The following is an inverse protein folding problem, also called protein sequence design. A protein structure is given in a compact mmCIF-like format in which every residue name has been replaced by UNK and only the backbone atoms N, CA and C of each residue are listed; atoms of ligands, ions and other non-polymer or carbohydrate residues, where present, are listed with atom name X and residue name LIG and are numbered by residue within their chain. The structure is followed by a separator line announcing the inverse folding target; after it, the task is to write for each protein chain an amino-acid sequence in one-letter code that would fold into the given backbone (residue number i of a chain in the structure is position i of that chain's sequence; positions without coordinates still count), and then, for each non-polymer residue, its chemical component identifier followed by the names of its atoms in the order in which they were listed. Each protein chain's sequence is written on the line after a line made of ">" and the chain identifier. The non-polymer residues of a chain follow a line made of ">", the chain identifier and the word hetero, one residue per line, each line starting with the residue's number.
data_IF_244373343359
#
_entry.id   IF_244373343359
#
_cell.length_a   1.000
_cell.length_b   1.000
_cell.length_c   1.000
_cell.angle_alpha   90.00
_cell.angle_beta   90.00
_cell.angle_gamma   90.00
#
_symmetry.space_group_name_H-M   'P 1'
#
loop_
_entity.id
_entity.type
_entity.pdbx_description
1 polymer ?
#
# COMPACT_ATOMS: atom_id res chain seq x y z
N UNK A 1 7.48 13.20 0.49
CA UNK A 1 6.03 12.75 0.64
C UNK A 1 5.83 11.73 -0.82
N UNK A 2 5.04 10.33 -1.09
CA UNK A 2 5.18 9.84 -2.28
C UNK A 2 4.10 10.72 -3.40
N UNK A 3 4.66 10.68 -4.37
CA UNK A 3 3.60 11.26 -5.18
C UNK A 3 2.27 10.27 -5.43
N UNK A 4 1.33 10.45 -6.33
CA UNK A 4 0.26 10.11 -6.23
C UNK A 4 -0.08 10.34 -7.21
N UNK A 5 -0.37 9.14 -8.52
CA UNK A 5 -0.41 9.13 -9.55
C UNK A 5 -2.32 8.78 -9.59
N UNK A 6 -2.82 9.01 -10.79
CA UNK A 6 -3.94 9.08 -10.39
C UNK A 6 -4.55 8.04 -12.19
N UNK A 7 -5.03 7.43 -12.29
CA UNK A 7 -5.14 6.52 -13.32
C UNK A 7 -7.05 7.00 -13.95
N UNK A 8 -7.49 7.95 -15.31
CA UNK A 8 -8.25 8.33 -15.50
C UNK A 8 -8.90 8.35 -16.71
N UNK A 9 -9.92 7.91 -17.36
CA UNK A 9 -10.42 7.59 -18.74
C UNK A 9 -12.28 6.76 -18.53
N UNK A 10 -12.31 6.91 -19.70
CA UNK A 10 -13.84 5.96 -19.73
C UNK A 10 -13.67 4.45 -19.56
N UNK A 11 -14.42 3.81 -19.45
CA UNK A 11 -14.66 2.60 -19.14
C UNK A 11 -14.45 1.54 -21.10
N UNK A 12 -13.70 0.32 -20.04
CA UNK A 12 -13.04 -0.09 -20.75
C UNK A 12 -11.59 0.37 -22.01
N UNK A 13 -11.28 0.90 -21.40
CA UNK A 13 -9.91 1.56 -21.86
C UNK A 13 -8.58 0.71 -21.38
N UNK A 14 -8.61 -0.25 -19.80
CA UNK A 14 -8.01 -0.82 -20.00
C UNK A 14 -6.83 0.11 -18.57
N UNK A 15 -7.77 0.64 -17.71
CA UNK A 15 -7.26 1.33 -16.50
C UNK A 15 -6.73 0.22 -15.10
N UNK A 16 -7.95 -0.60 -15.29
CA UNK A 16 -7.02 -1.83 -14.28
C UNK A 16 -6.34 -2.84 -14.43
N UNK A 17 -5.96 -3.17 -15.83
CA UNK A 17 -4.95 -3.92 -16.63
C UNK A 17 -3.62 -3.15 -16.02
N UNK A 18 -3.49 -1.53 -16.66
CA UNK A 18 -2.47 -0.28 -15.93
C UNK A 18 -2.25 -0.43 -14.71
N UNK A 19 -3.07 -0.20 -13.65
CA UNK A 19 -3.12 -0.58 -12.33
C UNK A 19 -2.05 -1.13 -12.07
N UNK A 20 -2.51 -2.68 -11.91
CA UNK A 20 -2.28 -4.17 -11.75
C UNK A 20 -0.96 -4.48 -12.55
N UNK A 21 -0.42 -3.68 -13.46
CA UNK A 21 1.32 -3.79 -14.06
C UNK A 21 1.62 -2.58 -13.22
N UNK A 22 1.19 -1.74 -12.66
CA UNK A 22 1.62 -0.76 -11.89
C UNK A 22 2.67 -1.17 -10.72
N UNK A 23 0.80 -1.47 -9.94
CA UNK A 23 1.81 -2.70 -8.36
C UNK A 23 2.17 -3.74 -8.62
N UNK A 24 2.77 -4.41 -9.40
CA UNK A 24 3.31 -5.69 -9.95
C UNK A 24 2.26 -6.34 -8.69
N UNK A 25 0.86 -6.51 -8.70
CA UNK A 25 0.23 -7.59 -7.96
C UNK A 25 0.25 -8.81 -9.24
N UNK A 26 0.89 -9.58 -9.00
CA UNK A 26 0.28 -10.76 -8.94
C UNK A 26 -0.46 -11.60 -7.48
N UNK A 27 0.33 -10.74 -6.35
CA UNK A 27 -0.01 -11.35 -5.13
C UNK A 27 -1.12 -10.17 -4.61
N UNK A 28 -1.92 -9.31 -4.97
CA UNK A 28 -2.46 -8.81 -4.28
C UNK A 28 -4.00 -9.39 -4.61
N UNK A 29 -3.96 -11.11 -3.36
CA UNK A 29 -4.93 -12.04 -3.06
C UNK A 29 -5.40 -11.02 -1.73
N UNK A 30 -6.80 -10.11 -2.48
CA UNK A 30 -7.40 -10.13 -1.49
C UNK A 30 -8.03 -10.86 -2.82
N UNK A 31 -9.08 -11.97 -2.63
CA UNK A 31 -9.95 -12.57 -3.62
C UNK A 31 -10.39 -12.22 -4.73
N UNK A 32 -10.14 -12.86 -5.50
CA UNK A 32 -10.99 -12.87 -7.15
C UNK A 32 -12.00 -13.41 -6.95
N UNK A 33 -13.35 -12.85 -6.55
CA UNK A 33 -14.41 -13.12 -7.01
C UNK A 33 -15.03 -12.53 -8.11
N UNK A 34 -15.24 -12.77 -9.56
CA UNK A 34 -15.80 -12.24 -10.27
C UNK A 34 -17.61 -11.38 -9.84
N UNK A 35 -17.25 -10.43 -9.65
CA UNK A 35 -18.40 -9.63 -9.85
C UNK A 35 -18.19 -8.53 -9.01
N UNK A 36 -16.93 -8.00 -8.38
CA UNK A 36 -17.15 -7.04 -7.03
C UNK A 36 -16.31 -5.63 -7.46
N UNK A 37 -15.76 -5.00 -8.78
CA UNK A 37 -15.00 -4.30 -8.39
C UNK A 37 -16.33 -2.90 -9.40
N UNK A 38 -16.80 -2.38 -8.60
CA UNK A 38 -17.54 -0.72 -8.50
C UNK A 38 -16.57 0.21 -7.63
N UNK A 39 -15.64 -0.39 -7.10
CA UNK A 39 -14.98 0.78 -5.85
C UNK A 39 -13.89 0.72 -6.40
N UNK A 40 -13.29 1.96 -6.16
CA UNK A 40 -11.62 2.60 -6.72
C UNK A 40 -10.78 1.84 -5.52
N UNK A 41 -9.22 0.73 -6.88
CA UNK A 41 -8.22 0.35 -6.05
C UNK A 41 -6.84 1.22 -5.39
N UNK A 42 -6.49 1.03 -4.78
CA UNK A 42 -5.41 2.15 -4.40
C UNK A 42 -4.20 0.50 -4.02
N UNK A 43 -2.83 1.41 -4.48
CA UNK A 43 -1.73 0.49 -4.48
C UNK A 43 -0.42 1.43 -4.36
N UNK A 44 0.82 0.82 -4.13
CA UNK A 44 1.68 1.26 -4.28
C UNK A 44 2.41 0.83 -5.67
N UNK A 45 2.84 1.74 -6.68
CA UNK A 45 3.34 1.91 -7.52
C UNK A 45 5.18 1.23 -7.41
N UNK A 46 5.51 0.23 -8.50
CA UNK A 46 6.52 -0.41 -8.00
C UNK A 46 7.40 -0.36 -9.45
N UNK A 47 7.14 0.04 -10.52
CA UNK A 47 7.22 0.46 -11.55
C UNK A 47 8.25 1.63 -11.71
N UNK A 48 9.32 1.47 -12.03
CA UNK A 48 10.03 3.37 -11.95
C UNK A 48 11.06 3.51 -11.49
N UNK A 49 11.82 4.55 -11.53
CA UNK A 49 12.36 4.70 -10.52
C UNK A 49 12.37 5.47 -9.10
N UNK A 50 11.20 5.74 -8.98
CA UNK A 50 10.48 6.27 -7.31
C UNK A 50 9.44 5.47 -7.09
N UNK A 51 9.43 5.14 -6.08
CA UNK A 51 8.27 5.02 -5.36
C UNK A 51 6.51 6.02 -5.42
N UNK A 52 5.64 5.60 -5.47
CA UNK A 52 4.38 6.00 -6.14
C UNK A 52 3.59 5.51 -5.26
N UNK A 53 2.15 6.30 -4.93
CA UNK A 53 0.94 5.93 -4.99
C UNK A 53 0.18 5.86 -6.04
N UNK A 54 -0.71 4.66 -7.08
CA UNK A 54 -1.53 4.60 -7.92
C UNK A 54 -2.78 4.52 -7.50
N UNK A 55 -3.63 5.31 -8.09
CA UNK A 55 -5.05 4.97 -8.02
C UNK A 55 -5.83 4.89 -8.87
N UNK A 56 -7.00 3.75 -9.28
CA UNK A 56 -7.76 3.44 -10.37
C UNK A 56 -9.50 4.09 -10.12
N UNK A 57 -9.66 5.08 -10.92
CA UNK A 57 -11.00 5.49 -10.32
C UNK A 57 -12.20 5.36 -11.01
N UNK A 58 -11.73 4.08 -11.28
CA UNK A 58 -13.00 3.05 -12.31
C UNK A 58 -12.83 3.66 -13.29
N UNK A 59 -14.22 3.26 -13.87
CA UNK A 59 -14.91 3.79 -15.25
C UNK A 59 -15.28 5.34 -15.39
N UNK A 60 -14.60 6.20 -15.52
CA UNK A 60 -15.29 7.59 -15.08
C UNK A 60 -16.13 8.01 -16.29
N UNK A 61 -17.31 8.67 -16.46
CA UNK A 61 -18.29 8.89 -16.92
C UNK A 61 -19.16 10.03 -16.61
N UNK A 62 -18.62 11.62 -16.99
CA UNK A 62 -18.76 12.55 -16.64
C UNK A 62 -20.18 13.19 -17.00
N UNK A 63 -21.19 12.13 -17.44
CA UNK A 63 -22.26 13.01 -17.81
C UNK A 63 -23.56 12.01 -17.22
N UNK A 64 -23.86 11.92 -15.85
CA UNK A 64 -25.04 11.18 -15.18
C UNK A 64 -25.57 11.88 -14.54
N UNK A 65 -26.99 12.73 -14.32
CA UNK A 65 -27.60 13.33 -13.97
C UNK A 65 -28.15 12.43 -12.46
N UNK A 66 -28.63 11.25 -12.31
CA UNK A 66 -29.41 10.41 -11.45
C UNK A 66 -28.30 9.26 -10.80
N UNK A 67 -28.69 8.80 -9.40
CA UNK A 67 -28.30 7.48 -8.85
C UNK A 67 -26.73 7.40 -8.60
N UNK A 68 -26.41 5.71 -8.12
CA UNK A 68 -25.53 5.36 -7.54
C UNK A 68 -23.88 5.83 -8.55
N UNK A 69 -24.18 6.23 -9.53
CA UNK A 69 -23.46 7.03 -10.84
C UNK A 69 -22.75 8.34 -10.79
N UNK A 70 -23.70 9.15 -9.65
CA UNK A 70 -23.28 10.70 -9.40
C UNK A 70 -22.26 10.70 -8.31
N UNK A 71 -22.75 10.08 -7.47
CA UNK A 71 -21.45 9.56 -6.10
C UNK A 71 -20.12 9.15 -6.42
N UNK A 72 -20.19 8.16 -7.66
CA UNK A 72 -18.99 7.91 -8.06
C UNK A 72 -18.44 9.15 -9.17
N UNK A 73 -18.73 10.01 -9.88
CA UNK A 73 -18.30 10.76 -10.21
C UNK A 73 -18.09 11.86 -9.51
N UNK A 74 -18.57 12.58 -8.70
CA UNK A 74 -17.97 12.97 -7.55
C UNK A 74 -16.79 12.56 -6.62
N UNK A 75 -16.44 11.04 -6.46
CA UNK A 75 -15.37 10.84 -5.97
C UNK A 75 -13.99 10.73 -6.50
N UNK A 76 -14.55 10.60 -8.20
CA UNK A 76 -13.75 10.64 -9.10
C UNK A 76 -12.80 12.08 -9.54
N UNK A 77 -14.24 12.71 -8.97
CA UNK A 77 -13.45 14.39 -9.31
C UNK A 77 -12.03 15.17 -7.84
N UNK A 78 -13.08 14.39 -6.72
CA UNK A 78 -12.14 14.39 -5.61
C UNK A 78 -10.79 13.44 -5.48
N UNK A 79 -10.82 12.69 -6.65
CA UNK A 79 -9.03 11.47 -6.68
C UNK A 79 -8.10 12.66 -7.40
N UNK A 80 -9.00 13.07 -8.83
CA UNK A 80 -7.86 14.20 -9.65
C UNK A 80 -7.96 15.45 -9.29
N UNK A 81 -8.41 15.98 -8.54
CA UNK A 81 -8.43 17.38 -7.68
C UNK A 81 -7.40 17.17 -6.33
N UNK A 82 -6.73 15.67 -5.89
CA UNK A 82 -5.93 15.80 -5.05
C UNK A 82 -4.47 15.04 -6.18
N UNK A 83 -4.67 14.64 -6.82
CA UNK A 83 -3.56 14.03 -7.79
C UNK A 83 -2.05 15.01 -8.19
N UNK A 84 -1.28 13.90 -7.68
CA UNK A 84 -0.07 15.15 -8.25
C UNK A 84 0.40 14.90 -9.70
N UNK A 85 -0.19 13.77 -10.01
CA UNK A 85 -0.40 13.70 -11.91
C UNK A 85 -1.07 12.94 -11.98
N UNK A 86 -1.98 13.06 -13.25
CA UNK A 86 -2.92 12.56 -13.67
C UNK A 86 -2.80 11.90 -15.12
N UNK A 87 -2.74 10.31 -15.22
CA UNK A 87 -3.18 9.57 -15.92
C UNK A 87 -4.07 9.30 -16.90
N UNK A 88 -4.13 10.01 -18.05
CA UNK A 88 -5.31 10.01 -18.56
C UNK A 88 -5.23 8.99 -19.94
N UNK A 89 -6.14 7.71 -19.63
CA UNK A 89 -5.92 6.43 -20.52
C UNK A 89 -6.86 6.59 -21.36
N UNK A 90 -6.05 6.54 -22.82
CA UNK A 90 -6.91 6.22 -23.94
C UNK A 90 -7.15 4.89 -24.76
N UNK A 91 -7.84 4.80 -25.89
CA UNK A 91 -7.65 3.05 -26.22
C UNK A 91 -7.58 3.37 -27.96
N UNK A 92 -6.39 3.13 -28.53
CA UNK A 92 -6.26 3.44 -29.67
C UNK A 92 -7.01 2.10 -30.84
N UNK A 93 -7.50 0.96 -30.33
CA UNK A 93 -7.91 0.25 -31.41
C UNK A 93 -9.41 0.87 -31.79
N UNK A 94 -10.09 1.67 -30.35
CA UNK A 94 -11.51 2.21 -30.86
C UNK A 94 -11.11 3.86 -31.55
N UNK A 95 -10.34 4.11 -31.22
CA UNK A 95 -10.04 5.64 -31.52
C UNK A 95 -10.34 6.60 -30.49
N UNK A 96 -10.63 7.73 -31.32
CA UNK A 96 -10.79 8.98 -30.04
C UNK A 96 -12.58 8.95 -30.04
N UNK A 97 -13.10 9.20 -28.89
CA UNK A 97 -14.57 9.26 -28.82
C UNK A 97 -14.53 10.34 -28.34
N UNK A 98 -16.04 10.94 -28.10
CA UNK A 98 -16.65 12.00 -27.67
C UNK A 98 -16.44 12.49 -26.44
N UNK A 99 -16.59 10.90 -25.19
CA UNK A 99 -16.02 11.22 -23.97
C UNK A 99 -15.19 11.18 -23.68
N UNK A 100 -14.07 10.92 -24.38
CA UNK A 100 -12.47 11.45 -24.39
C UNK A 100 -12.35 13.12 -24.41
N UNK A 101 -12.82 13.77 -24.87
CA UNK A 101 -12.93 15.22 -25.48
C UNK A 101 -13.74 15.81 -24.04
N UNK A 102 -14.48 15.51 -24.20
CA UNK A 102 -15.12 15.36 -21.90
C UNK A 102 -13.98 15.85 -20.99
N UNK A 103 -13.86 14.30 -20.89
CA UNK A 103 -12.60 13.85 -20.00
C UNK A 103 -11.94 14.66 -19.97
N UNK A 104 -10.77 14.84 -21.14
CA UNK A 104 -9.59 15.84 -21.53
C UNK A 104 -10.18 17.19 -21.22
N UNK A 105 -11.22 17.70 -21.44
CA UNK A 105 -11.56 19.21 -21.09
C UNK A 105 -11.49 19.20 -19.36
N UNK A 106 -12.57 18.29 -18.54
CA UNK A 106 -11.89 18.38 -17.12
C UNK A 106 -10.86 18.50 -16.98
N UNK A 107 -9.85 17.28 -16.96
CA UNK A 107 -8.54 17.44 -16.84
C UNK A 107 -7.77 18.41 -16.81
N UNK A 108 -7.83 19.07 -18.02
CA UNK A 108 -7.03 20.32 -18.13
C UNK A 108 -7.51 21.45 -16.91
N UNK A 109 -9.30 21.59 -17.29
CA UNK A 109 -9.37 22.78 -16.00
C UNK A 109 -9.22 22.61 -14.59
N UNK A 110 -8.42 21.19 -14.40
CA UNK A 110 -8.21 20.65 -13.32
C UNK A 110 -6.93 21.52 -12.38
N UNK A 111 -6.09 22.22 -13.18
CA UNK A 111 -4.74 22.48 -13.15
C UNK A 111 -3.60 21.73 -12.90
N UNK A 112 -3.77 20.31 -12.60
CA UNK A 112 -2.64 18.74 -12.21
C UNK A 112 -1.78 19.06 -13.59
N UNK A 113 -1.11 18.12 -13.70
CA UNK A 113 -0.60 17.39 -14.52
C UNK A 113 -1.26 16.43 -15.31
N UNK A 114 -0.88 16.18 -16.42
CA UNK A 114 -1.98 15.18 -17.11
C UNK A 114 -0.95 14.50 -18.26
N UNK A 115 -0.85 13.73 -18.34
CA UNK A 115 -0.60 12.55 -19.62
C UNK A 115 -1.22 11.47 -20.11
N UNK A 116 -1.35 12.03 -21.26
CA UNK A 116 -1.97 11.15 -22.16
C UNK A 116 -1.08 9.88 -22.68
N UNK A 117 -2.16 9.27 -21.96
CA UNK A 117 -1.74 7.71 -22.85
C UNK A 117 -2.06 6.86 -23.85
N UNK A 118 -1.99 6.56 -24.76
CA UNK A 118 -2.88 6.49 -26.21
C UNK A 118 -2.45 4.74 -25.63
N UNK A 119 -3.39 3.88 -24.94
CA UNK A 119 -3.56 1.95 -24.15
C UNK A 119 -3.84 1.27 -25.34
N UNK A 120 -3.76 0.08 -25.59
CA UNK A 120 -3.53 -0.94 -26.22
C UNK A 120 -2.35 -0.64 -28.11
N UNK A 121 -2.14 -0.18 -28.16
CA UNK A 121 -1.00 0.17 -29.27
C UNK A 121 0.40 -0.82 -29.41
N UNK A 122 0.05 -2.43 -28.99
CA UNK A 122 0.92 -3.27 -29.35
C UNK A 122 1.01 -3.60 -30.80
N UNK A 123 2.05 -3.44 -31.17
CA UNK A 123 2.21 -3.79 -32.60
C UNK A 123 2.09 -3.19 -33.37
N UNK A 124 2.13 -1.89 -33.63
CA UNK A 124 1.11 -0.68 -33.99
C UNK A 124 2.41 0.30 -34.30
N UNK A 125 2.50 1.07 -35.38
CA UNK A 125 3.29 2.39 -35.28
C UNK A 125 2.78 3.26 -34.45
N UNK A 126 3.74 3.78 -33.36
CA UNK A 126 3.37 4.96 -32.55
C UNK A 126 2.99 6.00 -33.14
N UNK A 127 3.62 6.68 -33.84
CA UNK A 127 3.13 7.80 -34.67
C UNK A 127 2.43 8.04 -35.61
N UNK A 128 1.68 7.02 -36.02
CA UNK A 128 0.35 6.85 -37.13
C UNK A 128 -0.98 6.66 -35.55
N UNK A 129 -1.14 5.99 -34.66
CA UNK A 129 -1.79 6.16 -33.62
C UNK A 129 -1.90 6.74 -32.80
N UNK A 130 -1.02 7.37 -32.28
CA UNK A 130 -0.79 8.88 -31.60
C UNK A 130 -1.47 10.01 -32.16
N UNK A 131 -1.55 10.00 -34.23
CA UNK A 131 -2.30 11.45 -34.55
C UNK A 131 -3.24 11.80 -34.07
N UNK A 132 -4.27 11.13 -33.86
CA UNK A 132 -5.74 11.16 -33.75
C UNK A 132 -5.65 12.23 -32.77
N UNK A 133 -5.09 11.59 -31.32
CA UNK A 133 -4.78 11.84 -30.14
C UNK A 133 -4.88 13.49 -29.68
N UNK A 134 -3.79 13.89 -30.67
CA UNK A 134 -3.17 15.36 -30.38
C UNK A 134 -4.63 15.96 -30.07
N UNK A 135 -5.73 16.37 -30.44
CA UNK A 135 -6.54 16.81 -30.72
C UNK A 135 -7.11 16.90 -29.29
N UNK A 136 -6.51 16.40 -28.19
CA UNK A 136 -7.51 15.99 -26.77
C UNK A 136 -6.29 17.15 -26.18
N UNK A 137 -5.60 18.12 -26.44
CA UNK A 137 -5.02 19.54 -26.38
C UNK A 137 -3.93 18.95 -25.04
N UNK A 138 -3.58 17.43 -24.52
CA UNK A 138 -3.20 16.83 -23.30
C UNK A 138 -1.71 16.72 -23.21
N UNK A 139 -0.83 17.35 -24.48
CA UNK A 139 0.52 16.87 -24.83
C UNK A 139 0.20 16.19 -25.61
N UNK A 140 1.88 15.23 -25.54
CA UNK A 140 2.34 14.27 -26.66
C UNK A 140 1.75 13.00 -26.18
N UNK A 141 0.73 12.15 -26.86
CA UNK A 141 0.31 10.46 -26.37
C UNK A 141 1.88 10.06 -26.33
N UNK A 142 1.50 9.01 -24.98
CA UNK A 142 2.17 8.18 -24.95
C UNK A 142 1.22 6.91 -25.66
N UNK A 143 2.14 6.26 -26.37
CA UNK A 143 1.91 4.99 -26.55
C UNK A 143 2.11 4.02 -26.13
N UNK A 144 1.17 2.93 -25.42
CA UNK A 144 1.84 1.97 -24.64
C UNK A 144 0.44 0.57 -24.72
N UNK A 145 0.91 -0.40 -24.01
CA UNK A 145 0.37 -1.82 -24.56
C UNK A 145 0.55 -1.66 -22.63
N UNK A 146 -0.52 -2.03 -21.73
CA UNK A 146 -0.72 -2.35 -20.57
C UNK A 146 -1.07 -3.39 -20.22
N UNK A 147 -1.23 -4.62 -21.73
CA UNK A 147 -1.37 -6.15 -21.43
C UNK A 147 0.19 -6.67 -21.34
N UNK A 148 0.59 -6.21 -22.28
CA UNK A 148 1.97 -6.80 -22.61
C UNK A 148 3.57 -5.64 -21.86
N UNK A 149 3.08 -4.38 -21.17
CA UNK A 149 4.03 -3.80 -21.03
C UNK A 149 4.98 -2.46 -21.88
N UNK A 150 4.89 -2.63 -23.04
CA UNK A 150 5.55 -1.88 -23.98
C UNK A 150 4.93 -0.19 -23.67
N UNK A 151 6.36 1.22 -23.31
CA UNK A 151 5.77 1.79 -23.24
C UNK A 151 5.46 2.34 -21.39
N UNK A 152 5.21 1.26 -20.56
CA UNK A 152 4.63 1.75 -19.29
C UNK A 152 5.80 2.08 -18.70
N UNK A 153 6.83 1.17 -18.84
CA UNK A 153 7.90 2.23 -17.82
C UNK A 153 8.24 3.87 -18.09
N UNK A 154 8.56 4.21 -19.78
CA UNK A 154 8.62 5.79 -20.13
C UNK A 154 7.96 6.38 -19.63
N UNK A 155 6.50 5.93 -19.50
CA UNK A 155 5.16 7.09 -18.75
C UNK A 155 5.33 7.08 -17.37
N UNK A 156 5.86 6.16 -16.68
CA UNK A 156 6.04 6.02 -15.55
C UNK A 156 7.09 7.20 -15.11
N UNK A 157 8.16 7.15 -15.99
CA UNK A 157 9.45 7.80 -15.74
C UNK A 157 9.22 9.27 -15.95
N UNK A 158 8.43 9.39 -17.19
CA UNK A 158 7.60 10.88 -17.16
C UNK A 158 6.81 11.32 -16.33
N UNK A 159 6.00 10.44 -15.94
CA UNK A 159 5.14 10.95 -14.25
C UNK A 159 6.09 11.27 -13.67
N UNK A 160 7.13 10.40 -13.01
CA UNK A 160 8.12 11.09 -12.03
C UNK A 160 9.06 11.83 -11.83
N UNK A 161 9.22 12.40 -12.79
CA UNK A 161 10.44 13.45 -13.23
C UNK A 161 10.79 14.52 -12.27
N UNK A 162 9.24 14.98 -12.65
CA UNK A 162 8.81 16.60 -11.89
C UNK A 162 9.50 16.47 -10.24
N UNK A 163 9.16 15.24 -9.69
CA UNK A 163 9.29 15.00 -8.63
C UNK A 163 10.84 14.89 -8.24
N UNK A 164 11.51 15.58 -6.85
CA UNK A 164 12.51 14.81 -6.33
C UNK A 164 12.70 13.63 -6.08
N UNK A 165 14.13 13.14 -6.07
CA UNK A 165 14.73 11.58 -5.42
C UNK A 165 14.05 11.87 -3.86
N UNK A 166 13.84 10.28 -3.29
CA UNK A 166 13.44 10.00 -1.80
C UNK A 166 14.92 10.75 -1.30
N UNK A 167 15.53 11.62 -0.37
CA UNK A 167 16.18 11.77 0.16
C UNK A 167 15.78 10.84 1.65
N UNK A 168 17.21 10.17 2.00
CA UNK A 168 16.77 9.56 3.22
C UNK A 168 16.78 10.62 4.10
N UNK A 169 15.18 10.21 4.86
CA UNK A 169 15.09 11.19 5.40
C UNK A 169 15.99 10.49 6.92
N UNK A 170 16.76 11.50 7.20
CA UNK A 170 17.46 11.47 8.74
C UNK A 170 16.08 11.36 9.56
N UNK A 171 16.10 10.39 10.26
CA UNK A 171 14.91 9.83 11.36
C UNK A 171 15.75 10.13 12.43
N UNK A 172 16.17 11.42 13.10
CA UNK A 172 16.12 11.81 14.08
C UNK A 172 15.24 12.48 14.87
N UNK A 173 13.76 12.28 14.81
CA UNK A 173 12.47 12.45 14.65
C UNK A 173 11.95 12.26 16.26
N UNK A 174 11.54 13.37 16.70
CA UNK A 174 11.60 13.17 18.68
C UNK A 174 10.57 12.21 19.03
N UNK A 175 10.21 10.82 18.34
CA UNK A 175 9.17 10.04 19.11
C UNK A 175 8.15 9.30 17.90
N UNK A 176 7.63 8.87 18.03
CA UNK A 176 6.47 8.18 16.52
C UNK A 176 5.67 9.10 16.14
N UNK A 177 6.19 8.69 14.81
CA UNK A 177 4.91 9.46 14.28
C UNK A 177 3.73 8.33 13.77
N UNK A 178 2.21 8.72 14.01
CA UNK A 178 1.29 7.93 14.41
C UNK A 178 0.12 8.51 13.36
N UNK A 179 -0.31 7.81 12.71
CA UNK A 179 -1.47 8.24 11.48
C UNK A 179 -3.11 7.49 11.96
N UNK A 180 -4.35 8.17 12.06
CA UNK A 180 -5.52 7.80 12.44
C UNK A 180 -6.20 6.98 10.87
N UNK A 181 -6.08 6.18 10.89
CA UNK A 181 -6.71 5.83 9.08
C UNK A 181 -7.75 4.79 9.56
N UNK A 182 -9.16 4.31 8.94
CA UNK A 182 -10.63 3.88 8.88
C UNK A 182 -11.45 4.63 7.81
N UNK A 183 -12.66 3.79 7.83
CA UNK A 183 -13.50 4.39 6.84
C UNK A 183 -14.25 5.75 7.19
N UNK A 184 -14.79 6.71 6.34
CA UNK A 184 -15.83 7.54 6.90
C UNK A 184 -16.63 7.65 7.80
N UNK A 185 -17.52 8.24 9.00
CA UNK A 185 -17.90 8.13 10.38
C UNK A 185 -17.15 6.95 10.79
N UNK A 186 -16.49 6.67 11.20
CA UNK A 186 -15.69 5.33 12.23
C UNK A 186 -15.22 5.94 13.76
N UNK A 187 -15.55 7.82 13.71
CA UNK A 187 -14.93 8.08 14.55
C UNK A 187 -13.63 8.56 14.67
N UNK A 188 -12.72 9.04 13.74
CA UNK A 188 -11.48 9.30 13.70
C UNK A 188 -11.52 10.13 14.48
N UNK A 189 -11.87 11.78 13.49
CA UNK A 189 -12.20 13.31 14.48
C UNK A 189 -12.48 13.13 15.91
N UNK A 190 -13.27 12.49 16.31
CA UNK A 190 -13.16 12.38 18.21
C UNK A 190 -12.24 11.63 18.35
N UNK A 191 -11.92 10.14 17.64
CA UNK A 191 -10.99 9.84 19.02
C UNK A 191 -9.17 11.21 18.64
N UNK A 192 -9.24 12.02 17.54
CA UNK A 192 -7.97 12.89 17.81
C UNK A 192 -8.25 13.86 18.67
N UNK A 193 -9.68 14.43 18.89
CA UNK A 193 -10.03 15.24 19.78
C UNK A 193 -9.82 14.96 20.69
N UNK A 194 -9.93 13.90 21.16
CA UNK A 194 -10.39 13.14 22.92
C UNK A 194 -8.58 13.29 22.84
N UNK A 195 -7.89 12.58 21.99
CA UNK A 195 -6.56 12.57 22.27
C UNK A 195 -5.84 14.20 22.76
N UNK A 196 -5.94 14.83 21.80
CA UNK A 196 -5.61 15.96 22.35
C UNK A 196 -5.91 17.08 23.19
N UNK A 197 -7.66 16.46 23.67
CA UNK A 197 -8.45 17.18 24.81
C UNK A 197 -7.77 16.61 26.15
N UNK A 198 -7.12 15.79 26.07
CA UNK A 198 -6.73 15.07 27.67
C UNK A 198 -5.97 16.35 28.39
N UNK A 199 -6.39 16.37 29.51
CA UNK A 199 -5.33 17.30 30.44
C UNK A 199 -4.17 16.66 30.71
N UNK A 200 -3.35 15.99 30.53
CA UNK A 200 -2.15 15.31 30.36
C UNK A 200 -1.70 15.70 28.99
N UNK A 201 -1.88 15.92 28.05
CA UNK A 201 -2.05 16.21 26.41
C UNK A 201 -1.46 17.40 26.00
N UNK A 202 -0.27 17.79 25.95
CA UNK A 202 0.20 19.26 25.60
C UNK A 202 0.47 19.07 24.18
N UNK A 203 -0.14 19.95 23.39
CA UNK A 203 -0.20 20.41 21.84
C UNK A 203 0.86 21.61 21.93
N UNK A 204 1.55 21.56 20.78
CA UNK A 204 1.96 22.80 20.23
C UNK A 204 1.49 23.39 18.87
N UNK A 205 1.44 24.82 18.98
CA UNK A 205 1.21 25.56 18.47
C UNK A 205 1.55 25.70 17.54
N UNK A 206 1.84 25.36 15.79
CA UNK A 206 2.81 25.55 15.72
C UNK A 206 2.17 26.04 14.38
N UNK A 207 2.81 27.94 14.01
CA UNK A 207 2.31 28.59 13.02
C UNK A 207 3.04 28.65 11.66
N UNK A 208 2.25 28.28 10.36
CA UNK A 208 2.70 28.10 9.27
C UNK A 208 3.60 26.99 8.82
N UNK A 209 2.84 26.17 8.40
CA UNK A 209 3.05 25.17 7.21
C UNK A 209 2.54 24.80 5.84
N UNK A 210 2.63 26.12 4.89
CA UNK A 210 1.38 25.41 3.76
C UNK A 210 1.46 24.26 3.02
N UNK A 211 0.47 23.96 2.61
CA UNK A 211 0.25 22.70 1.28
C UNK A 211 0.05 21.01 1.53
N UNK A 212 0.54 20.67 2.31
CA UNK A 212 1.04 19.45 2.20
C UNK A 212 1.61 18.76 3.91
N UNK A 213 -0.30 18.24 4.14
CA UNK A 213 0.36 16.86 5.67
C UNK A 213 0.36 18.18 7.08
N UNK A 214 -0.85 18.01 7.34
CA UNK A 214 -0.56 18.96 8.70
C UNK A 214 -0.04 18.10 9.93
N UNK A 215 0.93 17.99 10.17
CA UNK A 215 1.38 17.80 11.36
C UNK A 215 1.20 18.27 12.78
N UNK A 216 0.56 17.60 14.00
CA UNK A 216 0.76 17.56 15.31
C UNK A 216 1.46 17.02 16.45
N UNK A 217 2.43 18.00 16.78
CA UNK A 217 2.75 17.47 17.15
C UNK A 217 2.72 17.36 19.04
N UNK A 218 2.67 16.26 19.70
CA UNK A 218 1.88 16.40 21.27
C UNK A 218 2.84 15.61 22.00
N UNK A 219 2.85 16.00 23.49
CA UNK A 219 3.78 15.05 24.32
C UNK A 219 2.39 14.36 25.24
N UNK A 220 3.07 13.13 25.63
CA UNK A 220 2.03 12.61 26.73
C UNK A 220 2.99 11.56 27.71
N UNK A 221 2.82 11.76 29.01
CA UNK A 221 3.56 11.06 29.98
C UNK A 221 5.02 10.97 29.76
N UNK A 222 5.93 12.57 29.25
CA UNK A 222 7.53 12.49 28.94
C UNK A 222 7.38 11.93 27.21
N UNK A 223 6.64 11.85 26.52
CA UNK A 223 6.74 11.23 25.43
C UNK A 223 5.96 11.92 24.29
N UNK A 224 7.05 12.67 23.16
CA UNK A 224 6.63 13.17 22.51
C UNK A 224 5.87 12.48 21.14
N UNK A 225 5.32 12.45 20.43
CA UNK A 225 4.42 11.94 19.21
C UNK A 225 4.04 13.20 18.26
N UNK A 226 4.33 12.74 16.97
CA UNK A 226 3.48 13.73 15.83
C UNK A 226 2.40 12.75 15.70
N UNK A 227 1.10 13.36 15.84
CA UNK A 227 -0.21 13.18 14.50
C UNK A 227 0.17 13.54 12.91
N UNK A 228 0.17 12.06 12.38
CA UNK A 228 -0.05 12.96 10.78
C UNK A 228 -1.32 12.89 10.49
N UNK A 229 -1.55 14.16 10.00
CA UNK A 229 -2.67 13.93 9.16
C UNK A 229 -3.86 14.50 10.31
N UNK A 230 -4.06 15.92 10.47
CA UNK A 230 -5.46 16.43 10.68
C UNK A 230 -5.92 17.70 9.97
N UNK A 231 -6.62 17.42 8.71
CA UNK A 231 -6.92 18.19 8.15
C UNK A 231 -8.73 18.07 8.37
N UNK A 232 -8.71 17.71 9.04
CA UNK A 232 -10.27 17.72 10.25
C UNK A 232 -10.28 18.38 11.89
N UNK A 233 -9.02 19.05 11.93
CA UNK A 233 -8.98 19.84 13.03
C UNK A 233 -8.71 21.22 12.98
N UNK A 234 -7.96 21.76 11.83
CA UNK A 234 -7.80 22.85 12.26
C UNK A 234 -9.20 23.48 11.44
N UNK A 235 -9.98 22.76 10.41
CA UNK A 235 -11.22 23.34 10.14
C UNK A 235 -12.67 23.94 10.29
N UNK A 236 -12.51 24.51 11.71
CA UNK A 236 -13.52 24.68 12.77
C UNK A 236 -13.69 26.39 12.82
N UNK A 237 -12.55 27.42 12.30
CA UNK A 237 -12.62 28.34 12.14
C UNK A 237 -13.18 29.17 10.85
N UNK A 238 -14.41 28.73 10.91
CA UNK A 238 -15.53 29.73 9.78
C UNK A 238 -15.46 29.59 7.96
N UNK A 239 -16.19 29.31 7.78
CA UNK A 239 -16.58 29.64 6.39
C UNK A 239 -16.85 27.94 5.29
N UNK A 240 -17.95 27.75 5.18
CA UNK A 240 -18.22 27.06 4.39
C UNK A 240 -18.57 25.23 4.26
N UNK A 241 -18.82 24.75 5.15
CA UNK A 241 -19.98 23.46 5.07
C UNK A 241 -19.58 22.57 3.38
N UNK A 242 -19.24 22.73 2.58
CA UNK A 242 -19.81 22.49 1.17
C UNK A 242 -18.58 21.72 0.56
N UNK A 243 -18.45 20.02 0.88
CA UNK A 243 -17.84 19.42 0.48
C UNK A 243 -16.55 19.24 0.78
N UNK A 244 -16.16 18.85 2.37
CA UNK A 244 -14.62 18.35 2.51
C UNK A 244 -15.05 16.87 2.86
N UNK A 245 -15.73 16.08 2.90
CA UNK A 245 -15.62 14.81 3.01
C UNK A 245 -13.91 14.26 2.63
N UNK A 246 -13.52 13.56 3.76
CA UNK A 246 -12.11 13.20 4.00
C UNK A 246 -11.29 12.54 2.82
N UNK A 247 -10.39 13.05 2.22
CA UNK A 247 -9.83 13.24 1.35
C UNK A 247 -9.05 10.71 1.30
N UNK A 248 -9.38 10.14 0.35
CA UNK A 248 -9.13 8.87 0.78
C UNK A 248 -7.41 9.01 0.31
N UNK A 249 -6.84 10.03 -0.41
CA UNK A 249 -5.72 9.93 -1.06
C UNK A 249 -4.81 10.30 0.08
N UNK A 250 -5.15 11.14 1.12
CA UNK A 250 -4.43 11.99 1.85
C UNK A 250 -4.23 10.78 3.27
N UNK A 251 -5.48 10.03 3.66
CA UNK A 251 -5.53 9.25 4.40
C UNK A 251 -4.74 8.13 4.20
N UNK A 252 -4.22 7.79 2.71
CA UNK A 252 -3.16 6.99 2.17
C UNK A 252 -1.68 7.57 2.52
N UNK A 253 -1.24 8.69 2.39
CA UNK A 253 -0.10 9.07 2.47
C UNK A 253 0.16 9.68 3.87
N UNK A 254 -1.21 9.85 4.51
CA UNK A 254 -0.33 9.76 5.76
C UNK A 254 -0.30 8.35 6.48
N UNK A 255 -0.56 7.47 6.10
CA UNK A 255 -0.34 6.07 6.51
C UNK A 255 1.32 5.90 5.90
N UNK A 256 1.33 6.64 4.43
CA UNK A 256 2.72 6.06 4.38
C UNK A 256 4.17 6.74 5.13
N UNK A 257 3.58 8.11 5.60
CA UNK A 257 4.59 9.14 6.46
C UNK A 257 4.56 8.67 7.97
N UNK A 258 3.28 7.86 8.59
CA UNK A 258 3.72 7.28 9.49
C UNK A 258 4.32 6.07 9.82
N UNK A 259 4.89 5.88 11.47
CA UNK A 259 5.67 4.73 11.71
C UNK A 259 4.95 3.90 12.55
N UNK A 260 3.29 4.23 13.25
CA UNK A 260 2.49 3.30 13.29
C UNK A 260 1.08 4.02 13.00
N UNK A 261 0.21 3.26 12.40
CA UNK A 261 -1.03 3.31 12.32
C UNK A 261 -2.29 2.95 13.34
N UNK A 262 -2.98 3.49 13.63
CA UNK A 262 -4.16 3.47 14.28
C UNK A 262 -5.06 3.38 13.25
N UNK A 263 -6.22 1.70 12.78
CA UNK A 263 -7.05 1.30 12.22
C UNK A 263 -8.36 1.30 13.27
N UNK A 264 -8.89 2.64 12.69
CA UNK A 264 -10.38 2.15 13.42
C UNK A 264 -11.45 1.51 12.68
N UNK A 265 -11.89 0.85 13.51
CA UNK A 265 -13.31 -0.24 13.22
C UNK A 265 -14.38 0.31 13.79
N UNK A 266 -16.07 0.45 13.44
CA UNK A 266 -17.00 0.68 14.04
C UNK A 266 -17.62 -0.32 14.67
N UNK A 267 -17.80 -0.36 15.57
CA UNK A 267 -18.77 -1.47 16.52
C UNK A 267 -19.85 -1.82 16.27
N UNK A 268 -20.76 -0.64 15.72
CA UNK A 268 -21.91 -0.28 15.12
C UNK A 268 -21.95 -1.22 14.11
N UNK A 269 -21.38 -1.28 12.68
CA UNK A 269 -21.46 -1.64 11.76
C UNK A 269 -20.73 -2.86 11.84
N UNK A 270 -21.03 -4.02 10.79
CA UNK A 270 -19.63 -5.24 10.21
C UNK A 270 -18.49 -4.85 9.94
N UNK A 271 -17.64 -5.23 9.80
CA UNK A 271 -16.45 -5.06 8.96
C UNK A 271 -16.47 -5.28 7.76
N UNK A 272 -16.48 -4.50 6.38
CA UNK A 272 -16.43 -4.07 5.48
C UNK A 272 -15.17 -4.60 4.83
N UNK A 273 -15.48 -5.05 3.86
CA UNK A 273 -14.57 -5.50 2.49
C UNK A 273 -13.18 -3.92 2.96
N UNK A 274 -14.12 -2.92 2.48
CA UNK A 274 -13.09 -1.73 2.98
C UNK A 274 -12.19 -1.14 3.70
N UNK A 275 -12.23 -2.06 5.24
CA UNK A 275 -11.74 -1.99 6.56
C UNK A 275 -10.47 -3.03 6.41
N UNK A 276 -10.71 -3.95 5.26
CA UNK A 276 -10.23 -4.91 5.09
C UNK A 276 -9.12 -4.57 4.27
N UNK A 277 -9.40 -3.97 3.22
CA UNK A 277 -8.31 -2.94 1.86
C UNK A 277 -7.42 -2.20 2.97
N UNK A 278 -8.27 -1.47 3.55
CA UNK A 278 -7.09 -0.35 4.37
C UNK A 278 -6.11 -0.69 5.37
N UNK A 279 -6.79 -1.82 5.94
CA UNK A 279 -5.81 -2.74 6.36
C UNK A 279 -4.32 -3.68 6.09
N UNK A 280 -4.87 -3.92 4.60
CA UNK A 280 -3.80 -4.70 3.79
C UNK A 280 -2.93 -3.37 3.12
N UNK A 281 -3.09 -2.34 2.95
CA UNK A 281 -3.01 -1.10 2.40
C UNK A 281 -1.91 -0.19 3.35
N UNK A 282 -2.08 -0.47 4.74
CA UNK A 282 -0.90 -0.55 6.01
C UNK A 282 -0.16 -1.56 6.03
N UNK A 283 -0.18 -3.01 5.92
CA UNK A 283 1.02 -3.86 5.77
C UNK A 283 1.96 -3.68 4.70
N UNK A 284 1.31 -3.89 3.35
CA UNK A 284 1.62 -3.30 2.11
C UNK A 284 2.65 -1.73 2.10
N UNK A 285 2.28 -1.33 2.99
CA UNK A 285 3.42 0.13 3.46
C UNK A 285 4.14 -0.20 4.28
N UNK A 286 4.37 -1.42 5.13
CA UNK A 286 4.86 -2.06 5.98
C UNK A 286 4.68 -0.70 7.10
N UNK A 287 3.82 -0.73 7.80
CA UNK A 287 3.31 0.10 9.32
C UNK A 287 3.57 -0.59 10.35
N UNK A 288 3.87 -0.18 11.27
CA UNK A 288 3.14 -0.83 12.63
C UNK A 288 1.53 -0.15 12.28
N UNK A 289 0.63 -1.47 13.40
CA UNK A 289 -0.70 -0.85 13.27
C UNK A 289 -0.69 -1.69 14.76
N UNK A 290 -2.08 -0.67 15.14
CA UNK A 290 -2.47 -1.03 16.59
C UNK A 290 -4.29 -0.96 15.94
N UNK A 291 -5.54 -1.85 16.39
CA UNK A 291 -6.84 -1.56 15.64
C UNK A 291 -7.63 -1.77 16.88
N UNK A 292 -7.92 -0.31 16.69
CA UNK A 292 -9.47 0.33 17.85
C UNK A 292 -10.80 0.13 17.16
N UNK A 293 -11.65 -0.46 18.09
CA UNK A 293 -12.88 -1.07 17.54
C UNK A 293 -13.54 -0.10 18.45
N UNK A 294 -14.05 0.97 17.77
CA UNK A 294 -14.57 2.32 18.12
C UNK A 294 -16.38 2.01 18.80
N UNK A 295 -16.89 3.31 19.24
CA UNK A 295 -18.34 3.50 19.29
C UNK A 295 -18.56 1.76 20.66
N UNK A 296 -17.62 1.12 21.42
CA UNK A 296 -18.11 -0.08 21.77
C UNK A 296 -18.85 0.04 23.11
N UNK A 297 -19.19 1.42 23.54
CA UNK A 297 -20.02 1.63 24.40
C UNK A 297 -21.93 1.75 23.77
N UNK A 298 -21.84 2.10 22.45
CA UNK A 298 -23.01 1.86 21.64
C UNK A 298 -23.85 0.86 21.40
N UNK A 299 -23.02 -0.21 21.76
CA UNK A 299 -23.48 -1.77 21.69
C UNK A 299 -23.70 -3.03 22.84
N UNK A 300 -24.76 -3.72 22.04
CA UNK A 300 -25.09 -4.83 23.00
C UNK A 300 -24.17 -6.32 22.83
N UNK A 301 -24.58 -6.47 23.93
CA UNK A 301 -23.28 -8.05 24.69
C UNK A 301 -23.27 -9.19 23.04
N UNK A 302 -25.10 -8.77 22.18
CA UNK A 302 -24.72 -9.83 21.11
C UNK A 302 -23.93 -9.35 19.90
N UNK A 303 -23.90 -7.86 19.64
CA UNK A 303 -22.99 -7.46 18.58
C UNK A 303 -21.21 -7.37 19.06
N UNK A 304 -20.88 -7.52 20.24
CA UNK A 304 -19.75 -7.44 20.77
C UNK A 304 -19.40 -8.82 20.49
N UNK A 305 -19.75 -9.97 20.71
CA UNK A 305 -19.37 -11.28 20.35
C UNK A 305 -18.83 -11.46 18.43
N UNK A 306 -20.28 -10.66 17.89
CA UNK A 306 -20.22 -10.86 16.38
C UNK A 306 -18.98 -10.37 15.56
N UNK A 307 -18.63 -8.65 16.25
CA UNK A 307 -17.62 -8.26 15.52
C UNK A 307 -16.22 -8.94 15.99
N UNK A 308 -16.12 -9.55 17.28
CA UNK A 308 -15.02 -10.43 17.58
C UNK A 308 -14.96 -11.35 16.75
N UNK A 309 -15.94 -11.70 16.23
CA UNK A 309 -15.55 -13.35 15.11
C UNK A 309 -15.36 -12.77 13.68
N UNK A 310 -15.97 -11.43 13.37
CA UNK A 310 -15.76 -10.87 12.54
C UNK A 310 -14.17 -10.28 11.93
N UNK A 311 -13.50 -9.75 13.12
CA UNK A 311 -12.04 -9.59 13.39
C UNK A 311 -11.24 -10.65 13.07
N UNK A 312 -11.80 -12.14 14.15
CA UNK A 312 -11.17 -13.31 14.07
C UNK A 312 -11.01 -13.44 12.66
N UNK A 313 -12.23 -13.41 11.61
CA UNK A 313 -12.48 -13.97 10.51
C UNK A 313 -11.82 -13.27 9.18
N UNK A 314 -12.01 -11.64 9.18
CA UNK A 314 -11.91 -10.65 7.80
C UNK A 314 -10.93 -10.43 8.40
N UNK A 315 -9.71 -9.98 8.98
CA UNK A 315 -8.88 -9.33 9.62
C UNK A 315 -7.59 -10.52 10.36
N UNK A 316 -8.08 -11.51 10.10
CA UNK A 316 -6.94 -12.91 10.59
C UNK A 316 -5.39 -12.68 10.24
N UNK A 317 -4.74 -11.58 9.02
CA UNK A 317 -3.70 -11.83 8.90
C UNK A 317 -3.09 -10.38 9.65
N UNK A 318 -4.30 -9.96 10.59
CA UNK A 318 -3.28 -8.77 11.20
C UNK A 318 -3.14 -9.52 13.04
N UNK A 319 -2.92 -10.67 13.08
CA UNK A 319 -3.13 -11.34 14.19
C UNK A 319 -1.28 -10.68 15.22
N UNK A 320 -0.72 -9.69 14.55
CA UNK A 320 0.70 -9.18 15.06
C UNK A 320 -0.14 -8.26 15.72
N UNK A 321 -1.41 -7.27 15.44
CA UNK A 321 -1.80 -6.21 15.80
C UNK A 321 -2.37 -5.87 17.34
N UNK A 322 -2.44 -5.03 18.12
CA UNK A 322 -3.34 -5.42 19.21
C UNK A 322 -4.27 -4.61 18.85
N UNK A 323 -5.96 -5.50 19.48
CA UNK A 323 -6.92 -4.78 19.17
C UNK A 323 -7.41 -4.42 20.70
N UNK A 324 -8.02 -3.43 20.68
CA UNK A 324 -8.94 -1.90 21.68
C UNK A 324 -9.92 -1.86 21.53
N UNK A 325 -10.88 -2.38 22.31
CA UNK A 325 -12.13 -1.82 22.38
C UNK A 325 -12.31 -0.18 23.40
N UNK A 326 -12.78 0.35 22.39
CA UNK A 326 -12.49 2.14 22.89
C UNK A 326 -14.04 2.68 22.77
N UNK A 327 -14.32 3.79 23.37
CA UNK A 327 -15.49 4.74 23.11
C UNK A 327 -14.54 6.38 23.07
N UNK A 328 -14.38 6.54 21.39
CA UNK A 328 -13.56 8.19 21.57
C UNK A 328 -14.74 8.72 22.12
N UNK A 329 -15.70 9.03 22.10
CA UNK A 329 -16.77 9.91 22.54
C UNK A 329 -16.63 10.54 24.45
N UNK A 330 -16.73 8.89 25.04
CA UNK A 330 -16.85 8.64 25.90
C UNK A 330 -15.66 8.76 26.76
N UNK A 331 -13.94 9.12 26.37
CA UNK A 331 -12.85 8.47 26.70
C UNK A 331 -12.30 7.27 27.24
N UNK A 332 -13.28 6.81 26.80
CA UNK A 332 -12.79 5.02 27.72
C UNK A 332 -11.94 4.31 26.39
N UNK A 333 -10.98 3.86 27.56
CA UNK A 333 -10.01 2.79 26.40
C UNK A 333 -9.05 3.21 25.49
N UNK A 334 -8.57 4.59 25.39
CA UNK A 334 -7.82 5.43 25.01
C UNK A 334 -6.62 5.53 25.35
N UNK A 335 -6.45 5.41 26.99
CA UNK A 335 -4.75 5.13 27.18
C UNK A 335 -3.98 3.63 26.46
N UNK A 336 -4.99 3.00 26.24
CA UNK A 336 -4.25 1.38 25.92
C UNK A 336 -4.08 1.44 24.27
N UNK A 337 -4.34 2.42 23.70
CA UNK A 337 -4.17 2.51 22.37
C UNK A 337 -2.15 3.06 22.42
N UNK A 338 -2.03 4.51 23.52
CA UNK A 338 -0.79 4.99 22.97
C UNK A 338 0.47 4.06 23.53
N UNK A 339 0.00 3.29 24.44
CA UNK A 339 0.84 2.27 25.18
C UNK A 339 0.99 0.71 23.93
N UNK A 340 0.26 0.65 23.23
CA UNK A 340 0.21 -0.06 22.31
C UNK A 340 0.98 0.44 21.17
N UNK A 341 0.85 1.52 20.63
CA UNK A 341 1.32 2.36 19.36
C UNK A 341 3.14 2.33 20.33
N UNK A 342 3.65 2.88 21.05
CA UNK A 342 4.82 2.72 21.85
C UNK A 342 5.45 1.75 21.27
N UNK A 343 4.90 -0.01 21.77
CA UNK A 343 5.25 -0.99 21.76
C UNK A 343 5.43 -1.74 20.41
N UNK A 344 4.44 -1.00 19.64
CA UNK A 344 4.73 -1.08 17.84
C UNK A 344 5.52 -0.81 17.32
N UNK A 345 5.70 0.80 17.63
CA UNK A 345 7.01 1.78 17.56
C UNK A 345 8.20 0.94 17.49
N UNK A 346 8.57 0.61 19.19
CA UNK A 346 9.62 -0.13 19.58
C UNK A 346 9.78 -1.17 18.80
N UNK A 347 9.06 -1.95 18.59
CA UNK A 347 8.86 -3.41 17.97
C UNK A 347 9.39 -3.44 16.51
N UNK A 348 8.72 -2.40 15.78
CA UNK A 348 8.98 -2.18 14.28
C UNK A 348 10.76 -1.22 14.10
N UNK A 349 11.04 -0.82 15.14
CA UNK A 349 12.46 -0.13 15.03
C UNK A 349 13.91 -0.82 15.87
N UNK A 350 13.11 -2.31 16.30
CA UNK A 350 14.18 -3.52 16.82
C UNK A 350 15.07 -3.41 16.05
N UNK A 351 16.42 -3.00 17.05
CA UNK A 351 17.83 -3.68 16.13
C UNK A 351 17.97 -5.04 16.47
N UNK A 352 18.42 -6.06 15.30
CA UNK A 352 18.20 -6.81 15.33
C UNK A 352 20.43 -7.76 14.93
N UNK A 353 20.60 -8.01 15.81
CA UNK A 353 21.94 -8.38 15.36
C UNK A 353 22.33 -9.41 14.75
N UNK A 354 22.59 -9.48 13.31
CA UNK A 354 23.56 -10.60 12.68
C UNK A 354 23.54 -11.91 13.65
N UNK A 355 24.65 -11.95 14.47
CA UNK A 355 24.71 -13.23 15.17
C UNK A 355 23.10 -13.67 15.65
N UNK A 356 22.76 -12.74 16.32
CA UNK A 356 21.41 -13.56 17.28
C UNK A 356 20.32 -13.94 15.92
N UNK A 357 20.22 -12.88 14.97
CA UNK A 357 19.60 -13.60 13.57
C UNK A 357 19.68 -14.60 13.29
N UNK A 358 21.19 -15.04 13.11
CA UNK A 358 21.34 -16.03 12.66
C UNK A 358 21.36 -17.37 13.40
N UNK A 359 21.23 -17.46 15.10
CA UNK A 359 21.14 -18.13 15.48
C UNK A 359 19.62 -18.39 15.38
N UNK A 360 18.66 -17.65 15.39
CA UNK A 360 17.84 -18.29 15.56
C UNK A 360 16.73 -18.65 14.31
N UNK A 361 17.29 -18.47 12.84
CA UNK A 361 17.28 -18.87 11.79
C UNK A 361 17.61 -20.29 11.95
N UNK A 362 18.70 -20.58 12.02
CA UNK A 362 19.60 -21.88 12.09
C UNK A 362 18.18 -23.12 13.19
N UNK A 363 18.28 -22.49 14.36
CA UNK A 363 17.08 -22.99 15.35
C UNK A 363 15.41 -23.46 14.69
N UNK A 364 15.39 -22.32 13.58
CA UNK A 364 14.06 -22.77 12.70
C UNK A 364 13.96 -23.63 11.81
N UNK A 365 15.60 -23.79 11.14
CA UNK A 365 15.29 -24.55 10.15
C UNK A 365 15.50 -25.74 11.16
N UNK A 366 15.86 -26.18 12.10
CA UNK A 366 16.39 -27.59 13.06
C UNK A 366 15.03 -28.10 13.48
N UNK A 367 14.31 -27.09 14.11
CA UNK A 367 12.44 -27.25 14.26
C UNK A 367 11.67 -27.79 12.99
N UNK A 368 12.18 -27.03 11.91
CA UNK A 368 11.13 -27.79 10.68
C UNK A 368 12.30 -27.31 8.86
N UNK A 369 12.70 -28.17 8.71
CA UNK A 369 13.33 -28.47 7.70
C UNK A 369 12.97 -27.64 6.62
N UNK A 370 13.45 -26.69 5.74
CA UNK A 370 12.42 -26.25 3.96
C UNK A 370 11.94 -27.53 3.72
N UNK A 371 10.93 -27.72 2.62
CA UNK A 371 10.98 -28.73 1.91
C UNK A 371 11.73 -28.87 0.37
N UNK A 372 11.95 -29.74 -0.07
CA UNK A 372 12.75 -30.01 -1.35
C UNK A 372 11.65 -29.81 -2.34
N UNK A 373 12.95 -28.67 -3.33
CA UNK A 373 12.24 -28.99 -4.53
C UNK A 373 13.19 -29.58 -5.63
N UNK A 374 12.13 -31.14 -6.22
CA UNK A 374 12.96 -31.70 -6.98
C UNK A 374 13.87 -32.45 -6.16
N UNK A 375 15.23 -32.05 -6.78
CA UNK A 375 16.77 -32.64 -6.38
C UNK A 375 17.19 -32.14 -5.54
N UNK A 376 16.80 -30.83 -5.19
CA UNK A 376 17.79 -29.80 -4.19
C UNK A 376 16.94 -29.27 -3.13
N UNK A 377 17.47 -29.10 -2.07
CA UNK A 377 16.88 -28.75 -0.39
C UNK A 377 17.43 -27.25 -1.02
N UNK A 378 16.63 -25.83 -0.13
CA UNK A 378 17.34 -24.76 -0.32
C UNK A 378 17.86 -24.81 1.48
N UNK A 379 19.35 -23.98 1.26
CA UNK A 379 20.15 -23.91 2.31
C UNK A 379 20.36 -22.84 3.05
N UNK A 380 19.53 -22.18 4.12
CA UNK A 380 19.85 -21.22 4.79
C UNK A 380 20.89 -20.79 5.30
N UNK A 381 21.63 -20.09 5.55
CA UNK A 381 23.09 -20.34 5.89
C UNK A 381 23.21 -19.01 7.01
N UNK A 382 22.60 -17.73 6.99
CA UNK A 382 22.88 -16.82 8.07
C UNK A 382 21.84 -15.81 7.57
N UNK A 383 21.54 -15.09 8.25
CA UNK A 383 20.68 -13.89 8.08
C UNK A 383 21.11 -12.61 8.72
N UNK A 384 20.78 -11.31 8.46
CA UNK A 384 21.23 -9.90 8.81
C UNK A 384 20.00 -9.17 8.52
N UNK A 385 19.34 -8.16 9.48
CA UNK A 385 18.57 -6.72 9.37
C UNK A 385 19.22 -6.03 7.75
N UNK A 386 18.02 -6.06 7.31
CA UNK A 386 18.22 -5.24 5.98
C UNK A 386 17.32 -3.96 5.82
N UNK A 387 16.87 -3.74 6.74
CA UNK A 387 15.72 -2.19 7.30
C UNK A 387 14.93 -2.40 8.55
N UNK A 388 15.03 -0.96 9.03
CA UNK A 388 14.11 -1.18 10.35
C UNK A 388 12.53 -0.09 9.85
N UNK A 389 11.02 -0.42 10.28
CA UNK A 389 9.56 0.45 9.86
C UNK A 389 9.17 -0.26 8.57
N UNK A 390 9.18 -1.68 8.43
CA UNK A 390 9.25 -2.76 9.27
C UNK A 390 10.78 -3.21 9.26
N UNK A 391 10.82 -4.30 9.73
CA UNK A 391 11.49 -4.48 10.05
C UNK A 391 12.14 -5.84 9.25
N UNK A 392 12.78 -5.85 8.20
CA UNK A 392 13.35 -6.44 7.07
C UNK A 392 14.45 -7.33 7.46
N UNK A 393 14.27 -8.93 7.27
CA UNK A 393 15.24 -10.11 7.89
C UNK A 393 15.77 -10.50 6.21
N UNK A 394 16.98 -10.02 6.06
CA UNK A 394 17.35 -10.82 4.51
C UNK A 394 17.97 -12.12 4.86
N UNK A 395 17.93 -13.04 4.49
CA UNK A 395 18.17 -14.18 4.66
C UNK A 395 19.33 -14.73 3.43
N UNK A 396 20.58 -15.06 3.38
CA UNK A 396 21.34 -15.58 2.36
C UNK A 396 21.45 -17.28 2.22
N UNK A 397 21.54 -17.59 1.47
CA UNK A 397 22.09 -19.41 1.26
C UNK A 397 21.85 -19.48 -0.22
N UNK A 398 21.78 -20.74 -0.86
CA UNK A 398 21.58 -21.56 -1.96
C UNK A 398 20.27 -21.70 -2.23
N UNK A 399 20.06 -22.23 -3.72
CA UNK A 399 18.25 -22.57 -3.67
C UNK A 399 17.29 -21.54 -3.02
N UNK A 400 17.22 -20.38 -2.76
CA UNK A 400 16.12 -19.68 -2.26
C UNK A 400 15.27 -19.38 -2.51
N UNK A 401 14.79 -18.98 -4.09
CA UNK A 401 14.26 -19.20 -5.20
C UNK A 401 13.38 -20.40 -5.04
N UNK A 402 13.47 -21.34 -4.81
CA UNK A 402 12.71 -22.81 -4.29
C UNK A 402 11.99 -23.01 -2.90
N UNK A 403 12.17 -21.66 -2.00
CA UNK A 403 11.71 -21.61 -0.86
C UNK A 403 9.85 -21.30 -0.90
N UNK A 404 8.77 -21.92 -0.58
CA UNK A 404 7.76 -22.00 -0.68
C UNK A 404 7.40 -20.47 0.14
N UNK A 405 6.26 -19.96 -0.26
CA UNK A 405 5.50 -18.81 0.98
C UNK A 405 5.05 -19.41 1.71
N UNK A 406 4.80 -20.56 1.94
CA UNK A 406 4.33 -21.37 3.56
C UNK A 406 5.28 -21.31 4.24
N UNK A 407 6.82 -21.67 4.09
CA UNK A 407 7.58 -21.37 5.14
C UNK A 407 8.22 -20.41 5.02
N UNK A 408 8.12 -19.22 4.12
CA UNK A 408 8.47 -17.94 4.84
C UNK A 408 8.05 -17.76 5.56
N UNK A 409 6.29 -17.72 5.66
CA UNK A 409 5.30 -17.24 6.79
C UNK A 409 5.74 -18.22 8.17
N UNK A 410 6.06 -19.93 7.75
CA UNK A 410 6.41 -19.90 9.36
C UNK A 410 7.46 -19.26 9.72
N UNK A 411 8.94 -19.09 8.75
CA UNK A 411 9.89 -18.03 9.69
C UNK A 411 9.44 -16.73 10.02
N UNK A 412 8.46 -16.25 9.19
CA UNK A 412 8.37 -14.87 9.65
C UNK A 412 7.50 -14.97 11.48
N UNK A 413 6.60 -15.72 11.45
CA UNK A 413 6.03 -16.32 12.73
C UNK A 413 6.87 -16.80 14.17
N UNK A 414 7.93 -18.05 13.79
CA UNK A 414 9.07 -17.54 14.46
C UNK A 414 10.21 -16.44 14.76
N UNK A 415 9.98 -15.56 13.40
CA UNK A 415 11.17 -14.48 14.16
C UNK A 415 10.74 -13.55 15.20
N UNK A 416 9.28 -13.46 14.79
CA UNK A 416 8.29 -12.35 16.04
C UNK A 416 7.99 -12.97 16.93
N UNK A 417 8.00 -14.16 17.20
CA UNK A 417 7.83 -14.75 18.61
C UNK A 417 9.08 -15.24 18.96
N UNK A 418 10.36 -15.22 18.98
CA UNK A 418 11.89 -14.93 19.19
C UNK A 418 12.30 -13.59 19.29
N UNK A 419 12.05 -12.94 18.79
CA UNK A 419 12.32 -10.95 19.06
C UNK A 419 10.97 -10.23 19.68
N UNK A 420 10.09 -11.45 20.36
CA UNK A 420 9.02 -10.50 21.02
C UNK A 420 8.13 -9.42 20.11
N UNK A 421 8.52 -9.63 18.82
CA UNK A 421 7.98 -7.93 18.04
C UNK A 421 6.51 -8.16 18.15
N UNK A 422 5.66 -6.99 18.26
CA UNK A 422 4.20 -7.07 18.49
C UNK A 422 3.85 -5.64 18.20
N UNK A 423 3.21 -5.59 17.23
CA UNK A 423 2.16 -4.79 16.66
C UNK A 423 2.86 -4.32 15.19
N UNK A 424 4.07 -4.65 14.72
CA UNK A 424 4.19 -4.26 13.56
C UNK A 424 4.52 -5.87 12.43
N UNK A 425 4.48 -5.69 11.24
CA UNK A 425 4.48 -6.82 10.16
C UNK A 425 6.05 -6.94 10.02
N UNK A 426 6.58 -8.29 9.94
CA UNK A 426 7.90 -8.76 9.54
C UNK A 426 7.82 -9.10 7.83
N UNK A 427 8.96 -8.48 7.39
CA UNK A 427 9.53 -9.29 5.71
C UNK A 427 10.62 -9.78 5.78
N UNK A 428 10.91 -11.29 5.31
CA UNK A 428 12.15 -11.53 4.89
C UNK A 428 11.73 -11.15 3.58
N UNK A 429 13.50 -11.34 2.99
CA UNK A 429 14.04 -10.94 1.98
C UNK A 429 14.84 -12.25 1.85
N UNK A 430 14.96 -12.87 0.54
CA UNK A 430 15.71 -13.49 0.37
C UNK A 430 16.94 -13.42 -1.06
N UNK A 431 18.63 -13.34 -0.33
CA UNK A 431 19.68 -13.32 -1.09
C UNK A 431 20.35 -14.82 -1.22
N UNK A 432 20.08 -14.84 -2.81
CA UNK A 432 20.87 -15.73 -3.54
C UNK A 432 22.41 -15.73 -3.84
N UNK A 433 23.33 -16.10 -3.14
CA UNK A 433 24.56 -15.61 -3.92
C UNK A 433 25.06 -16.39 -5.35
N UNK A 434 24.61 -15.41 -6.35
CA UNK A 434 25.26 -16.00 -8.00
C UNK A 434 26.40 -16.63 -7.67
N UNK A 435 26.74 -17.81 -8.11
CA UNK A 435 27.44 -18.59 -8.06
C UNK A 435 28.70 -17.96 -9.43
N UNK A 436 29.75 -17.55 -8.81
CA UNK A 436 30.49 -16.67 -9.75
C UNK A 436 31.67 -17.73 -11.21
N UNK A 437 31.20 -18.78 -11.03
CA UNK A 437 31.89 -19.95 -11.40
C UNK A 437 30.37 -20.55 -12.46
N UNK A 438 29.76 -20.36 -12.43
CA UNK A 438 28.85 -20.90 -13.53
C UNK A 438 28.60 -20.39 -14.48
N UNK A 439 29.52 -20.20 -15.65
CA UNK A 439 29.32 -20.24 -17.02
C UNK A 439 28.11 -20.66 -17.24
N UNK A 440 27.60 -19.65 -18.31
CA UNK A 440 27.17 -19.74 -19.02
C UNK A 440 27.34 -20.32 -20.58
N UNK A 441 27.00 -21.62 -21.10
CA UNK A 441 27.44 -22.56 -21.70
C UNK A 441 28.02 -23.17 -21.28
N UNK A 442 27.46 -24.48 -21.15
CA UNK A 442 28.02 -25.99 -21.37
C UNK A 442 27.12 -26.20 -22.34
N UNK A 443 27.44 -26.73 -24.15
CA UNK A 443 26.31 -27.85 -24.94
C UNK A 443 26.55 -29.01 -24.41
N UNK A 444 25.52 -29.86 -24.41
CA UNK A 444 25.05 -30.97 -23.40
C UNK A 444 25.76 -32.08 -24.31
N UNK A 445 27.14 -32.28 -23.66
CA UNK A 445 27.92 -33.70 -23.72
C UNK A 445 27.25 -34.71 -22.89
N UNK A 446 26.18 -35.58 -23.56
CA UNK A 446 26.13 -36.61 -23.16
C UNK A 446 25.11 -37.04 -24.62
N UNK A 447 25.48 -37.47 -25.43
CA UNK A 447 24.45 -38.37 -26.93
C UNK A 447 25.50 -39.63 -27.12
N UNK A 448 26.56 -40.06 -26.13
CA UNK A 448 27.48 -41.11 -26.51
C UNK A 448 27.87 -41.73 -25.21
N UNK A 449 26.41 -42.50 -25.53
CA UNK A 449 26.44 -43.82 -23.90
C UNK A 449 25.47 -44.63 -25.10
N UNK A 450 24.25 -44.61 -26.21
CA UNK A 450 24.09 -45.43 -26.80
C UNK A 450 24.06 -46.66 -27.80
N UNK A 451 25.71 -46.56 -28.20
CA UNK A 451 25.75 -47.45 -29.48
C UNK A 451 26.78 -48.61 -28.93
N UNK A 452 27.45 -48.70 -28.09
CA UNK A 452 27.95 -50.14 -27.61
C UNK A 452 27.18 -51.48 -27.28
N UNK A 453 26.17 -51.44 -26.81
CA UNK A 453 25.25 -52.56 -26.21
C UNK A 453 24.70 -53.39 -27.00
N UNK A 454 24.73 -53.29 -28.49
CA UNK A 454 24.19 -53.97 -29.63
C UNK A 454 24.61 -55.33 -30.49
N UNK A 455 26.67 -55.29 -30.03
CA UNK A 455 27.00 -56.10 -30.65
C UNK A 455 27.68 -57.26 -29.84
N UNK A 456 26.81 -57.35 -28.77
CA UNK A 456 27.05 -59.00 -28.58
C UNK A 456 25.42 -60.26 -28.17
N UNK A 457 24.82 -60.06 -29.13
CA UNK A 457 23.91 -61.56 -29.19
C UNK A 457 23.90 -61.79 -30.58
#
# INVERSE_FOLDING_TARGET
>A
MKPTLVIVGRPNVGKSTLFNRLTRSRDALVADQPGLTRDRHYGHGRLGSKPYLVVDTGGFEPQVKEGIVQEMARQAEAAIAEADVLIFLVDVRTGLAPQDKVIAELLRRSGRPVLLAANKGEGMDRAVVAAEFYELGCGDPCVISSAHGEGVRELVELALAPFPDESEADEAAAGPRVAIAGRPNVGKSTLVNTLLGEERMIAFDMPGTTRDAIEVPFERNGRAYTLIDTAGLRRRGRVFETIEKFSVIKTLQAVEEANVVVLMVDATQEISDQDAHIAGFIIDAGRALVVAVNKWDAVDDYRREQIKLDIARKLNFLGFARVHYVSALKGQGIAGILSSVDKAYAAAMAKMSTPKLTRVLIGAVEKQTPPRHGAFRPKLRYAHQGGSNPPIIVIHGNALEHIPASYTRYLERYFLEAFKLQGTPLRIQYKTSKNPFATEDRPAKSKLRREKSESRR
#
